data_IF_521985457010
#
_entry.id   IF_521985457010
#
_cell.length_a   1.000
_cell.length_b   1.000
_cell.length_c   1.000
_cell.angle_alpha   90.00
_cell.angle_beta   90.00
_cell.angle_gamma   90.00
#
_symmetry.space_group_name_H-M   'P 1'
#
loop_
_entity.id
_entity.type
_entity.pdbx_description
1 polymer ?
#
# COMPACT_ATOMS: atom_id res chain seq x y z
N UNK A 1 -42.15 7.96 0.58
CA UNK A 1 -43.32 7.93 -0.79
C UNK A 1 -42.69 7.00 -2.17
N UNK A 2 -43.91 6.53 -1.95
CA UNK A 2 -44.30 5.02 -3.17
C UNK A 2 -44.18 5.34 -4.47
N UNK A 3 -42.56 4.69 -5.01
CA UNK A 3 -42.04 4.97 -6.41
C UNK A 3 -43.03 4.01 -7.44
N UNK A 4 -43.81 3.72 -7.05
CA UNK A 4 -44.92 2.81 -8.06
C UNK A 4 -46.12 3.67 -8.14
N UNK A 5 -46.79 4.68 -7.40
CA UNK A 5 -47.88 5.69 -7.26
C UNK A 5 -47.35 7.14 -8.70
N UNK A 6 -45.68 7.03 -8.21
CA UNK A 6 -45.03 7.91 -8.91
C UNK A 6 -45.03 7.87 -10.44
N UNK A 7 -44.84 6.18 -10.87
CA UNK A 7 -44.39 5.83 -11.45
C UNK A 7 -45.95 5.84 -12.80
N UNK A 8 -47.00 5.13 -12.31
CA UNK A 8 -48.37 4.89 -12.99
C UNK A 8 -49.32 6.72 -12.73
N UNK A 9 -48.90 7.73 -11.98
CA UNK A 9 -49.45 9.19 -12.18
C UNK A 9 -48.43 9.70 -13.20
N UNK A 10 -47.32 9.58 -13.73
CA UNK A 10 -46.63 9.62 -14.98
C UNK A 10 -47.17 9.22 -15.93
N UNK A 11 -47.34 7.75 -16.10
CA UNK A 11 -47.92 7.27 -16.98
C UNK A 11 -49.56 7.59 -17.56
N UNK A 12 -50.25 7.60 -16.67
CA UNK A 12 -51.73 8.00 -16.69
C UNK A 12 -51.21 9.55 -17.67
N UNK A 13 -50.16 10.36 -16.72
CA UNK A 13 -50.26 11.92 -17.67
C UNK A 13 -49.45 11.89 -18.98
N UNK A 14 -48.23 10.96 -19.19
CA UNK A 14 -47.92 10.74 -20.36
C UNK A 14 -48.95 10.00 -21.56
N UNK A 15 -49.54 9.15 -21.12
CA UNK A 15 -51.04 8.42 -21.70
C UNK A 15 -52.14 9.82 -22.19
N UNK A 16 -52.18 10.63 -20.86
CA UNK A 16 -53.18 11.55 -21.84
C UNK A 16 -52.22 12.77 -22.77
N UNK A 17 -51.14 12.42 -22.98
CA UNK A 17 -50.63 13.38 -23.86
C UNK A 17 -50.56 12.34 -25.56
N UNK A 18 -51.48 12.56 -26.18
CA UNK A 18 -51.54 12.13 -27.35
C UNK A 18 -50.87 12.33 -28.32
N UNK A 19 -49.16 12.45 -28.25
CA UNK A 19 -48.29 13.24 -29.13
C UNK A 19 -48.58 12.48 -30.80
N UNK A 20 -49.62 11.94 -30.62
CA UNK A 20 -50.12 11.43 -32.46
C UNK A 20 -51.42 11.01 -32.84
N UNK A 21 -51.99 12.24 -32.45
CA UNK A 21 -53.22 12.83 -33.45
C UNK A 21 -52.52 13.55 -34.54
N UNK A 22 -52.21 13.65 -35.50
CA UNK A 22 -52.09 14.73 -36.92
C UNK A 22 -53.85 15.50 -36.62
N UNK A 23 -53.85 16.69 -36.19
CA UNK A 23 -55.08 17.31 -36.75
C UNK A 23 -55.49 16.78 -38.25
N UNK A 24 -56.40 15.95 -38.62
CA UNK A 24 -56.72 15.27 -39.47
C UNK A 24 -57.64 16.71 -39.93
N UNK A 25 -56.92 17.60 -40.88
CA UNK A 25 -57.17 18.66 -41.75
C UNK A 25 -56.15 19.58 -42.46
N UNK A 26 -55.19 18.74 -42.84
CA UNK A 26 -54.30 20.06 -43.43
C UNK A 26 -52.98 19.29 -44.68
N UNK A 27 -54.02 18.15 -44.88
CA UNK A 27 -53.41 17.39 -45.97
C UNK A 27 -53.85 17.75 -47.78
N UNK A 28 -53.81 18.70 -48.47
CA UNK A 28 -54.28 19.02 -49.75
C UNK A 28 -53.09 19.49 -50.84
N UNK A 29 -52.71 18.37 -50.85
CA UNK A 29 -51.16 18.24 -51.70
C UNK A 29 -51.66 18.34 -53.06
N UNK A 30 -51.36 19.56 -53.79
CA UNK A 30 -51.44 19.95 -54.98
C UNK A 30 -50.58 21.60 -55.00
N UNK A 31 -49.37 21.42 -54.94
CA UNK A 31 -48.09 22.05 -56.68
C UNK A 31 -47.33 22.14 -56.29
N UNK A 32 -46.60 21.41 -57.37
CA UNK A 32 -45.19 21.50 -57.96
C UNK A 32 -44.95 22.77 -57.99
N UNK A 33 -44.01 23.51 -57.31
CA UNK A 33 -43.28 24.78 -56.95
C UNK A 33 -42.53 25.25 -56.45
N UNK A 34 -40.85 25.38 -56.54
CA UNK A 34 -40.11 25.78 -55.95
C UNK A 34 -40.75 27.15 -55.56
N UNK A 35 -41.19 27.54 -54.49
CA UNK A 35 -41.21 28.83 -53.28
C UNK A 35 -41.15 28.32 -51.96
N UNK A 36 -40.95 29.57 -50.61
CA UNK A 36 -40.07 29.88 -49.57
C UNK A 36 -40.99 29.17 -48.69
N UNK A 37 -40.36 28.19 -48.13
CA UNK A 37 -40.52 27.42 -46.53
C UNK A 37 -41.87 28.37 -45.69
N UNK A 38 -42.61 28.00 -45.99
CA UNK A 38 -43.58 28.90 -45.31
C UNK A 38 -43.33 29.29 -43.55
N UNK A 39 -43.30 30.10 -42.65
CA UNK A 39 -43.09 30.36 -41.44
C UNK A 39 -43.94 29.41 -39.81
N UNK A 40 -45.02 29.43 -40.85
CA UNK A 40 -46.31 28.41 -40.11
C UNK A 40 -45.68 27.32 -39.89
N UNK A 41 -45.19 26.23 -40.75
CA UNK A 41 -44.69 25.05 -41.06
C UNK A 41 -43.61 25.04 -39.92
N UNK A 42 -42.64 25.86 -40.08
CA UNK A 42 -41.59 25.82 -39.41
C UNK A 42 -41.55 26.46 -37.67
N UNK A 43 -42.60 26.92 -37.67
CA UNK A 43 -42.80 27.15 -36.82
C UNK A 43 -43.71 26.16 -35.27
N UNK A 44 -44.62 24.83 -36.09
CA UNK A 44 -45.07 24.25 -35.79
C UNK A 44 -44.23 23.36 -35.23
N UNK A 45 -42.95 23.01 -36.35
CA UNK A 45 -41.71 22.12 -36.08
C UNK A 45 -41.37 22.11 -35.00
N UNK A 46 -40.74 23.71 -34.69
CA UNK A 46 -39.79 24.13 -33.18
C UNK A 46 -41.01 24.02 -32.36
N UNK A 47 -42.06 24.11 -32.29
CA UNK A 47 -43.01 23.54 -30.64
C UNK A 47 -43.15 22.31 -30.60
N UNK A 48 -42.91 21.28 -31.35
CA UNK A 48 -43.20 19.72 -31.01
C UNK A 48 -41.58 19.52 -30.94
N UNK A 49 -40.99 19.96 -31.39
CA UNK A 49 -39.12 19.50 -30.81
C UNK A 49 -38.94 20.45 -29.57
N UNK A 50 -39.08 21.34 -29.25
CA UNK A 50 -39.46 21.81 -27.49
C UNK A 50 -40.25 21.13 -27.10
N UNK A 51 -41.33 20.92 -27.08
CA UNK A 51 -42.29 19.30 -26.07
C UNK A 51 -41.65 18.36 -26.02
N UNK A 52 -40.93 17.67 -26.39
CA UNK A 52 -39.94 16.33 -26.96
C UNK A 52 -38.78 16.71 -25.80
N UNK A 53 -38.16 17.60 -26.27
CA UNK A 53 -37.02 18.35 -25.44
C UNK A 53 -36.99 18.34 -24.33
N UNK A 54 -38.00 18.95 -23.60
CA UNK A 54 -37.97 18.80 -22.19
C UNK A 54 -38.15 17.96 -21.52
N UNK A 55 -38.87 16.70 -21.57
CA UNK A 55 -38.88 15.41 -21.17
C UNK A 55 -37.87 14.80 -21.22
N UNK A 56 -37.05 15.19 -22.24
CA UNK A 56 -35.67 14.37 -22.65
C UNK A 56 -34.81 15.14 -21.85
N UNK A 57 -34.71 16.30 -21.54
CA UNK A 57 -34.38 16.58 -20.31
C UNK A 57 -33.84 16.38 -19.57
N UNK A 58 -35.31 16.07 -18.80
CA UNK A 58 -35.80 16.03 -17.23
C UNK A 58 -35.20 14.53 -16.92
N UNK A 59 -35.73 13.60 -17.81
CA UNK A 59 -34.98 12.17 -17.55
C UNK A 59 -33.29 12.46 -18.00
N UNK A 60 -32.96 12.99 -18.60
CA UNK A 60 -30.97 12.87 -18.74
C UNK A 60 -30.77 13.42 -17.43
N UNK A 61 -31.34 14.52 -16.99
CA UNK A 61 -30.67 14.98 -15.60
C UNK A 61 -31.38 14.27 -14.18
N UNK A 62 -32.18 13.67 -14.62
CA UNK A 62 -32.61 12.47 -13.71
C UNK A 62 -31.80 11.24 -13.36
N UNK A 63 -31.42 10.92 -14.31
CA UNK A 63 -30.45 9.64 -14.72
C UNK A 63 -29.05 10.23 -14.44
N UNK A 64 -28.21 11.81 -14.45
CA UNK A 64 -27.30 12.20 -13.87
C UNK A 64 -26.97 11.91 -12.84
N UNK A 65 -28.06 12.57 -12.03
CA UNK A 65 -28.26 12.74 -10.29
C UNK A 65 -28.19 11.50 -10.18
N UNK A 66 -29.09 10.44 -10.49
CA UNK A 66 -29.25 9.30 -9.48
C UNK A 66 -27.38 8.54 -9.80
N UNK A 67 -27.13 8.68 -11.05
CA UNK A 67 -25.70 7.90 -10.77
C UNK A 67 -25.05 8.35 -10.26
N UNK A 68 -24.68 10.05 -9.93
CA UNK A 68 -23.91 10.81 -8.67
C UNK A 68 -23.86 10.37 -7.25
N UNK A 69 -25.52 9.97 -7.14
CA UNK A 69 -26.03 9.69 -5.81
C UNK A 69 -25.28 7.96 -5.34
N UNK A 70 -25.17 7.36 -6.04
CA UNK A 70 -25.07 6.17 -6.00
C UNK A 70 -24.01 5.89 -6.22
N UNK A 71 -23.35 6.51 -6.84
CA UNK A 71 -21.90 6.33 -6.91
C UNK A 71 -20.85 6.23 -5.59
N UNK A 72 -20.34 4.87 -5.18
CA UNK A 72 -20.03 4.72 -3.83
C UNK A 72 -19.01 5.72 -3.61
N UNK A 73 -18.73 6.20 -2.37
CA UNK A 73 -17.75 7.15 -2.18
C UNK A 73 -16.16 6.10 -1.38
N UNK A 74 -15.44 6.00 -1.74
CA UNK A 74 -14.19 5.26 -1.46
C UNK A 74 -13.33 5.58 -0.47
N UNK A 75 -13.42 5.13 0.73
CA UNK A 75 -13.04 5.67 2.10
C UNK A 75 -11.91 4.89 2.37
N UNK A 76 -10.70 5.78 2.05
CA UNK A 76 -9.69 4.31 2.29
C UNK A 76 -9.53 5.09 4.13
N UNK A 77 -9.70 4.25 4.57
CA UNK A 77 -8.50 3.94 6.28
C UNK A 77 -7.31 3.44 6.30
N UNK A 78 -6.52 4.50 7.09
CA UNK A 78 -5.18 4.42 7.64
C UNK A 78 -5.21 3.57 8.53
N UNK A 79 -4.73 2.59 8.80
CA UNK A 79 -4.27 2.07 10.50
C UNK A 79 -2.51 2.41 10.28
N UNK A 80 -2.00 2.73 11.73
CA UNK A 80 -1.08 3.04 12.23
C UNK A 80 0.00 1.90 13.19
N UNK A 81 0.68 1.23 13.06
CA UNK A 81 1.51 0.16 13.64
C UNK A 81 0.36 -1.06 13.48
N UNK A 82 0.04 -1.73 12.51
CA UNK A 82 0.03 -2.71 12.16
C UNK A 82 0.52 -4.31 12.65
N UNK A 83 0.44 -4.67 13.73
CA UNK A 83 0.76 -6.11 14.02
C UNK A 83 0.48 -7.38 13.07
N UNK A 84 1.53 -8.73 12.87
CA UNK A 84 1.72 -9.27 11.94
C UNK A 84 0.65 -10.14 11.72
N UNK A 85 -0.23 -10.08 13.46
CA UNK A 85 -1.29 -10.96 13.55
C UNK A 85 -2.37 -10.33 12.84
N UNK A 86 -2.82 -8.84 13.08
CA UNK A 86 -3.54 -8.34 12.22
C UNK A 86 -3.71 -8.04 10.67
N UNK A 87 -2.08 -7.76 10.14
CA UNK A 87 -2.27 -7.76 9.17
C UNK A 87 -2.30 -9.53 8.05
N UNK A 88 -2.05 -9.93 8.66
CA UNK A 88 -2.61 -11.51 7.90
C UNK A 88 -4.23 -11.46 7.80
N UNK A 89 -4.71 -10.97 8.81
CA UNK A 89 -6.41 -11.39 8.59
C UNK A 89 -6.90 -10.09 7.68
N UNK A 90 -6.52 -8.56 7.75
CA UNK A 90 -6.24 -7.79 7.13
C UNK A 90 -6.16 -8.03 5.38
N UNK A 91 -5.46 -8.89 5.61
CA UNK A 91 -4.76 -9.22 4.50
C UNK A 91 -5.81 -10.98 3.47
N UNK A 92 -5.92 -11.71 4.73
CA UNK A 92 -6.93 -12.80 4.21
C UNK A 92 -8.42 -11.84 3.96
N UNK A 93 -9.00 -10.84 4.13
CA UNK A 93 -10.26 -10.60 4.10
C UNK A 93 -10.29 -9.42 3.23
N UNK A 94 -9.64 -8.95 2.85
CA UNK A 94 -9.30 -7.42 1.39
C UNK A 94 -8.01 -7.37 0.85
N UNK A 95 -7.73 -8.71 0.51
CA UNK A 95 -6.20 -8.65 -0.15
C UNK A 95 -5.93 -7.68 -1.46
N UNK A 96 -7.51 -7.51 -2.36
CA UNK A 96 -7.54 -6.65 -3.62
C UNK A 96 -7.11 -5.42 -3.43
N UNK A 97 -7.56 -4.52 -2.08
CA UNK A 97 -7.82 -3.56 -1.74
C UNK A 97 -7.08 -3.11 -0.87
N UNK A 98 -6.09 -3.55 0.37
CA UNK A 98 -5.05 -3.39 0.71
C UNK A 98 -3.92 -2.47 -0.23
N UNK A 99 -3.32 -1.56 0.23
CA UNK A 99 -2.37 -0.91 -0.22
C UNK A 99 -1.38 -0.67 1.33
N UNK A 100 -0.01 -1.07 1.52
CA UNK A 100 0.98 -0.96 2.53
C UNK A 100 1.80 0.02 1.73
N UNK A 101 1.62 0.91 2.02
CA UNK A 101 2.82 2.51 1.44
C UNK A 101 3.73 2.43 2.13
N UNK A 102 4.65 2.17 1.39
CA UNK A 102 6.32 2.38 2.93
C UNK A 102 6.21 3.65 3.09
N UNK A 103 6.60 3.88 4.51
CA UNK A 103 6.90 4.83 5.53
C UNK A 103 8.17 5.23 5.11
N UNK A 104 8.94 4.50 4.49
CA UNK A 104 10.39 5.13 4.48
C UNK A 104 10.60 4.20 3.31
N UNK A 105 11.59 4.63 2.27
CA UNK A 105 12.43 4.06 1.45
C UNK A 105 13.26 3.06 1.54
N UNK A 106 13.97 3.29 3.19
CA UNK A 106 14.80 2.98 3.61
C UNK A 106 14.91 2.39 4.85
N UNK A 107 15.05 1.49 5.51
CA UNK A 107 14.91 1.32 6.97
C UNK A 107 16.42 0.75 7.24
N UNK A 108 17.21 1.06 8.86
CA UNK A 108 18.07 0.31 8.94
C UNK A 108 17.84 -0.91 9.13
N UNK A 109 19.21 -1.71 9.36
CA UNK A 109 18.98 -3.39 9.72
C UNK A 109 19.05 -3.55 11.07
N UNK A 110 19.83 -2.51 11.51
CA UNK A 110 19.13 -2.17 13.29
C UNK A 110 18.24 -2.59 13.60
N UNK A 111 16.91 -1.63 13.15
CA UNK A 111 15.50 -1.79 13.53
C UNK A 111 14.68 -3.26 13.11
N UNK A 112 15.86 -4.08 12.27
CA UNK A 112 14.74 -4.77 11.70
C UNK A 112 15.02 -6.36 11.97
N UNK A 113 16.31 -6.17 12.27
CA UNK A 113 17.39 -7.54 13.13
C UNK A 113 17.59 -7.75 14.51
N UNK A 114 17.52 -8.75 15.41
CA UNK A 114 18.03 -8.71 16.58
C UNK A 114 18.90 -9.30 16.61
N UNK A 115 20.25 -8.70 16.76
CA UNK A 115 21.55 -10.13 17.16
C UNK A 115 21.79 -10.33 18.67
N UNK A 116 22.02 -11.45 18.90
CA UNK A 116 22.43 -12.51 19.67
C UNK A 116 23.56 -12.65 19.53
N UNK A 117 24.55 -12.22 20.18
CA UNK A 117 26.56 -13.00 20.02
C UNK A 117 26.87 -13.54 21.34
N UNK A 118 27.49 -14.73 21.16
CA UNK A 118 27.59 -15.64 22.42
C UNK A 118 29.12 -15.44 22.20
N UNK A 119 30.30 -15.53 22.82
CA UNK A 119 31.64 -15.84 22.63
C UNK A 119 31.79 -17.20 22.97
N UNK A 120 33.09 -17.88 22.81
CA UNK A 120 33.00 -19.09 23.42
C UNK A 120 33.37 -18.97 25.23
N UNK A 121 33.41 -19.54 25.73
CA UNK A 121 33.43 -19.41 27.57
C UNK A 121 34.33 -19.49 27.77
N UNK A 122 35.73 -19.87 26.93
CA UNK A 122 37.01 -19.79 27.35
C UNK A 122 37.97 -17.93 27.21
N UNK A 123 36.99 -17.20 26.36
CA UNK A 123 37.24 -15.60 26.62
C UNK A 123 36.41 -15.21 27.55
N UNK A 124 35.76 -14.93 28.67
CA UNK A 124 35.38 -14.72 29.69
C UNK A 124 35.91 -15.83 30.81
N UNK A 125 36.85 -16.70 30.74
CA UNK A 125 37.45 -17.78 32.03
C UNK A 125 38.51 -17.14 32.19
N UNK A 126 39.17 -17.29 33.12
CA UNK A 126 40.31 -17.07 33.82
C UNK A 126 41.78 -17.27 32.78
N UNK A 127 41.46 -18.15 32.19
CA UNK A 127 42.71 -18.66 31.31
C UNK A 127 43.08 -17.31 30.43
N UNK A 128 42.30 -16.28 29.71
CA UNK A 128 42.66 -15.17 28.96
C UNK A 128 43.16 -13.97 30.03
N UNK A 129 43.17 -13.97 31.58
CA UNK A 129 43.28 -13.34 32.65
C UNK A 129 44.56 -12.56 32.35
N UNK A 130 44.94 -11.63 32.63
CA UNK A 130 46.42 -11.05 32.94
C UNK A 130 46.73 -11.43 33.88
N UNK A 131 46.34 -12.10 35.09
CA UNK A 131 46.75 -12.80 36.60
C UNK A 131 47.36 -14.33 36.36
N UNK A 132 46.23 -15.06 35.52
CA UNK A 132 46.57 -16.31 34.60
C UNK A 132 47.71 -16.16 34.09
N UNK A 133 48.12 -15.77 32.96
CA UNK A 133 49.00 -15.03 32.13
C UNK A 133 50.08 -15.30 32.67
N UNK A 134 50.39 -14.03 33.65
CA UNK A 134 51.57 -13.54 34.90
C UNK A 134 52.06 -14.41 35.75
N UNK A 135 51.07 -15.70 36.44
CA UNK A 135 51.13 -16.73 36.94
C UNK A 135 52.29 -17.71 36.67
N UNK A 136 51.95 -17.66 35.05
CA UNK A 136 52.84 -19.02 33.96
C UNK A 136 54.14 -18.44 33.55
N UNK A 137 54.68 -16.83 34.21
CA UNK A 137 56.04 -16.84 34.22
C UNK A 137 56.74 -17.27 34.53
N UNK A 138 57.99 -18.00 34.63
CA UNK A 138 59.09 -18.37 35.03
C UNK A 138 60.90 -18.28 34.77
N UNK A 139 61.62 -17.58 35.53
CA UNK A 139 62.74 -17.21 35.52
C UNK A 139 63.42 -17.73 34.65
N UNK A 140 63.09 -19.40 35.13
CA UNK A 140 64.25 -20.22 34.48
C UNK A 140 63.56 -21.40 33.65
N UNK A 141 62.67 -20.53 32.95
CA UNK A 141 62.20 -21.47 31.71
C UNK A 141 62.96 -22.38 30.79
N UNK A 142 64.42 -21.29 30.23
CA UNK A 142 65.15 -22.15 29.51
C UNK A 142 66.17 -23.01 30.06
N UNK A 143 66.26 -23.38 31.51
CA UNK A 143 66.62 -24.77 32.10
C UNK A 143 65.62 -26.16 31.74
N UNK A 144 64.47 -25.45 31.37
CA UNK A 144 63.51 -26.97 31.28
C UNK A 144 63.64 -27.33 29.92
N UNK A 145 63.42 -28.82 29.82
CA UNK A 145 62.88 -29.45 28.54
C UNK A 145 62.10 -28.54 27.63
N UNK A 146 62.15 -28.39 26.17
CA UNK A 146 61.27 -27.62 25.41
C UNK A 146 59.95 -27.85 25.07
N UNK A 147 60.04 -29.08 25.36
CA UNK A 147 59.14 -30.10 25.57
C UNK A 147 58.07 -29.72 26.93
N UNK A 148 58.21 -29.24 27.92
CA UNK A 148 57.86 -28.68 29.11
C UNK A 148 56.78 -27.78 28.72
N UNK A 149 55.30 -28.14 29.08
CA UNK A 149 54.34 -27.09 28.56
C UNK A 149 54.55 -25.45 29.36
N UNK A 150 55.55 -25.38 30.41
CA UNK A 150 55.76 -24.54 31.31
C UNK A 150 56.64 -23.48 30.70
N UNK A 151 57.22 -23.64 29.45
CA UNK A 151 58.21 -23.45 28.51
C UNK A 151 57.59 -22.58 27.24
N UNK A 152 56.10 -22.81 27.42
CA UNK A 152 55.19 -22.33 26.16
C UNK A 152 53.69 -22.11 26.27
N UNK A 153 53.50 -22.34 27.93
CA UNK A 153 52.24 -22.10 28.45
C UNK A 153 52.13 -20.38 28.19
N UNK A 154 53.06 -19.66 29.18
CA UNK A 154 52.67 -18.23 29.06
C UNK A 154 52.30 -17.63 27.92
N UNK A 155 52.83 -17.95 26.68
CA UNK A 155 52.90 -17.38 25.14
C UNK A 155 51.49 -17.97 24.53
N UNK A 156 51.25 -18.97 24.92
CA UNK A 156 49.92 -19.66 24.54
C UNK A 156 48.63 -19.22 24.60
N UNK A 157 48.67 -18.92 26.17
CA UNK A 157 47.49 -17.66 26.65
C UNK A 157 47.55 -16.59 26.68
N UNK A 158 48.74 -16.19 26.05
CA UNK A 158 48.81 -14.66 25.83
C UNK A 158 48.30 -14.82 23.86
N UNK A 159 48.44 -15.33 23.51
CA UNK A 159 48.11 -15.62 22.18
C UNK A 159 46.50 -16.10 21.94
N UNK A 160 45.64 -16.93 23.17
CA UNK A 160 44.44 -17.23 23.41
C UNK A 160 43.53 -15.80 23.68
N UNK A 161 44.37 -15.02 24.40
CA UNK A 161 43.62 -13.99 25.05
C UNK A 161 43.35 -12.90 23.99
N UNK A 162 44.91 -12.53 22.98
CA UNK A 162 44.32 -11.64 21.57
C UNK A 162 44.19 -12.45 20.76
N UNK A 163 43.37 -13.62 20.54
CA UNK A 163 42.51 -13.93 19.49
C UNK A 163 40.83 -13.88 20.41
N UNK A 164 41.18 -13.99 21.55
CA UNK A 164 39.95 -13.46 21.95
C UNK A 164 39.27 -12.14 21.85
N UNK A 165 40.39 -11.50 22.06
CA UNK A 165 40.06 -9.99 22.28
C UNK A 165 39.68 -9.33 20.53
N UNK A 166 40.32 -9.97 19.57
CA UNK A 166 40.49 -9.75 18.11
C UNK A 166 39.49 -10.26 17.69
N UNK A 167 38.85 -11.56 17.83
CA UNK A 167 37.32 -11.83 17.63
C UNK A 167 36.24 -10.99 18.17
N UNK A 168 36.31 -10.27 19.27
CA UNK A 168 34.97 -10.04 20.04
C UNK A 168 35.30 -8.45 19.39
N UNK A 169 36.33 -7.55 19.50
CA UNK A 169 36.38 -6.16 18.24
C UNK A 169 35.97 -6.74 17.10
N UNK A 170 36.04 -7.78 15.99
CA UNK A 170 35.94 -7.77 14.47
C UNK A 170 34.51 -8.27 14.73
N UNK A 171 33.96 -8.79 15.41
CA UNK A 171 32.16 -8.98 15.61
C UNK A 171 31.63 -7.71 15.58
N UNK A 172 32.02 -6.82 16.92
CA UNK A 172 31.35 -5.46 16.90
C UNK A 172 31.51 -5.00 15.90
N UNK A 173 32.73 -3.93 15.60
CA UNK A 173 33.03 -3.66 14.20
C UNK A 173 31.60 -4.10 12.89
N UNK A 174 31.96 -5.61 12.98
CA UNK A 174 30.80 -5.72 11.76
C UNK A 174 29.58 -5.42 12.02
N UNK A 175 29.12 -5.76 13.38
CA UNK A 175 28.00 -5.91 13.71
C UNK A 175 27.71 -4.08 13.69
N UNK A 176 28.03 -3.68 13.96
CA UNK A 176 27.92 -1.36 13.73
C UNK A 176 28.14 -1.03 12.13
N UNK A 177 28.77 -1.64 11.33
CA UNK A 177 28.14 -2.07 9.68
C UNK A 177 27.03 -2.10 9.31
N UNK A 178 26.84 -3.41 10.03
CA UNK A 178 25.54 -4.47 9.25
C UNK A 178 24.03 -3.34 9.95
N UNK A 179 24.25 -2.76 11.00
CA UNK A 179 23.59 -2.17 11.51
C UNK A 179 22.82 -0.71 10.78
N UNK A 180 24.18 0.02 10.62
CA UNK A 180 23.72 0.93 9.89
C UNK A 180 23.46 0.52 8.09
N UNK A 181 23.40 -0.50 7.71
CA UNK A 181 23.59 -0.34 6.22
C UNK A 181 21.62 -0.09 6.17
N UNK A 182 21.39 0.21 4.95
CA UNK A 182 19.92 0.24 4.63
C UNK A 182 19.48 -0.77 3.96
N UNK A 183 18.60 -0.64 4.58
CA UNK A 183 17.57 -2.44 3.34
C UNK A 183 16.58 -1.08 2.95
N UNK A 184 16.75 -1.24 1.42
CA UNK A 184 16.11 -0.87 0.41
C UNK A 184 15.10 -1.71 -0.20
N UNK A 185 13.66 -0.95 0.16
CA UNK A 185 12.38 -2.11 -1.05
C UNK A 185 12.21 -1.24 -2.10
N UNK A 186 12.16 -1.97 -3.02
CA UNK A 186 12.24 -1.28 -4.69
C UNK A 186 10.56 -1.65 -4.72
#
# INVERSE_FOLDING_TARGET
MNIKNLFIWLLEHIYGYNVFLPDEDDYNDNDDSDEPVDPAVTLKHQLYSTRLYIPLLIITLYILTFVAVVSPQNQSISVSDITPVLFNELYRDHADTLSCPCSTIAVPYGKIVSHMISFHPVCSSTYVSKEWIQALYLSYASSLLVMDFRTTAKSQFELLAAFCSISQETVFQSLVDVENEQFVTS
#
